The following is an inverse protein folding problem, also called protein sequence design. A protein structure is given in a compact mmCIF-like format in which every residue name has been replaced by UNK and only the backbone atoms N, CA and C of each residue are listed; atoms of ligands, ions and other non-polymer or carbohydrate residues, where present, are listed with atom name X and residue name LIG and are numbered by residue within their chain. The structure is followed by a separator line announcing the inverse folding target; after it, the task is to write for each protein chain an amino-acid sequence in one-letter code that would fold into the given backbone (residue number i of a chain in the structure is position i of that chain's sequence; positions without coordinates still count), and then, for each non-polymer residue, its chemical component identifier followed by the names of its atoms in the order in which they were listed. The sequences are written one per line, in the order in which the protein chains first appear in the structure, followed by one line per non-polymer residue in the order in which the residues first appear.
data_IF_187987094386
#
_entry.id   IF_187987094386
#
_cell.length_a   1.000
_cell.length_b   1.000
_cell.length_c   1.000
_cell.angle_alpha   90.00
_cell.angle_beta   90.00
_cell.angle_gamma   90.00
#
_symmetry.space_group_name_H-M   'P 1'
#
loop_
_entity.id
_entity.type
_entity.pdbx_description
1 polymer ?
#
# COMPACT_ATOMS: atom_id res chain seq x y z
N UNK A 1 43.43 4.77 -24.16
CA UNK A 1 42.61 3.88 -25.61
C UNK A 1 42.87 2.56 -25.00
N UNK A 2 41.59 2.07 -25.01
CA UNK A 2 41.77 0.74 -24.16
C UNK A 2 41.45 0.07 -25.39
N UNK A 3 42.25 -1.30 -25.61
CA UNK A 3 42.30 -2.00 -26.87
C UNK A 3 40.83 -2.86 -26.39
N UNK A 4 40.37 -3.38 -28.22
CA UNK A 4 38.86 -3.37 -28.33
C UNK A 4 39.16 -5.41 -27.90
N UNK A 5 38.88 -5.62 -26.57
CA UNK A 5 39.24 -7.11 -26.57
C UNK A 5 38.33 -7.78 -27.20
N UNK A 6 38.76 -9.49 -27.57
CA UNK A 6 38.90 -10.39 -28.29
C UNK A 6 37.53 -10.70 -27.73
N UNK A 7 36.55 -10.75 -29.20
CA UNK A 7 34.95 -10.99 -29.19
C UNK A 7 34.92 -12.70 -28.25
N UNK A 8 34.25 -13.20 -27.67
CA UNK A 8 34.12 -14.51 -27.27
C UNK A 8 32.63 -14.57 -27.84
N UNK A 9 33.06 -16.29 -27.02
CA UNK A 9 31.94 -17.39 -28.30
C UNK A 9 30.53 -17.23 -27.51
N UNK A 10 29.81 -18.38 -27.97
CA UNK A 10 28.53 -17.74 -27.39
C UNK A 10 28.31 -18.79 -25.97
N UNK A 11 28.90 -19.70 -25.76
CA UNK A 11 29.49 -20.69 -24.80
C UNK A 11 29.89 -19.43 -23.41
N UNK A 12 31.26 -19.28 -23.69
CA UNK A 12 31.73 -18.38 -22.36
C UNK A 12 30.50 -16.88 -22.36
N UNK A 13 30.14 -16.19 -23.18
CA UNK A 13 29.27 -15.26 -23.00
C UNK A 13 27.72 -15.88 -22.14
N UNK A 14 27.39 -17.25 -22.14
CA UNK A 14 26.33 -17.72 -21.78
C UNK A 14 27.06 -17.62 -20.13
N UNK A 15 27.61 -18.34 -19.91
CA UNK A 15 28.19 -18.72 -18.69
C UNK A 15 28.51 -17.83 -17.73
N UNK A 16 29.00 -16.74 -18.47
CA UNK A 16 29.42 -15.56 -17.85
C UNK A 16 28.13 -14.32 -17.32
N UNK A 17 27.09 -14.78 -18.20
CA UNK A 17 25.75 -14.11 -17.39
C UNK A 17 24.75 -15.43 -16.30
N UNK A 18 25.39 -16.40 -16.83
CA UNK A 18 24.84 -17.78 -15.78
C UNK A 18 23.51 -17.82 -16.38
N UNK A 19 23.59 -18.00 -17.95
CA UNK A 19 22.32 -17.99 -18.57
C UNK A 19 22.40 -19.17 -20.05
N UNK A 20 21.73 -19.68 -20.30
CA UNK A 20 21.46 -20.83 -21.69
C UNK A 20 21.96 -20.09 -22.74
N UNK A 21 22.67 -20.70 -23.58
CA UNK A 21 22.87 -19.93 -25.27
C UNK A 21 21.88 -19.36 -25.86
N UNK A 22 20.87 -20.60 -25.91
CA UNK A 22 19.36 -20.14 -26.38
C UNK A 22 19.11 -18.20 -26.01
N UNK A 23 19.29 -18.03 -24.35
CA UNK A 23 18.86 -17.01 -23.95
C UNK A 23 19.91 -15.59 -24.83
N UNK A 24 20.77 -15.77 -25.17
CA UNK A 24 21.71 -14.69 -25.66
C UNK A 24 21.44 -14.36 -27.10
N UNK A 25 20.60 -14.85 -27.81
CA UNK A 25 19.99 -14.92 -29.35
C UNK A 25 18.65 -13.88 -29.34
N UNK A 26 18.33 -14.46 -27.92
CA UNK A 26 16.75 -13.13 -27.36
C UNK A 26 17.31 -11.76 -26.69
N UNK A 27 18.74 -11.76 -26.26
CA UNK A 27 19.23 -10.59 -25.83
C UNK A 27 19.63 -9.88 -27.37
N UNK A 28 19.90 -10.26 -28.28
CA UNK A 28 20.04 -10.06 -29.42
C UNK A 28 19.16 -10.06 -30.67
N UNK A 29 18.27 -10.18 -30.04
CA UNK A 29 17.10 -9.79 -30.79
C UNK A 29 16.47 -8.68 -30.34
N UNK A 30 16.10 -8.61 -29.43
CA UNK A 30 16.23 -7.22 -28.55
C UNK A 30 16.92 -6.23 -28.67
N UNK A 31 18.33 -6.14 -29.21
CA UNK A 31 19.00 -4.93 -29.48
C UNK A 31 19.82 -4.85 -28.12
N UNK A 32 20.04 -5.57 -27.11
CA UNK A 32 20.54 -5.78 -26.23
C UNK A 32 22.33 -6.53 -26.24
N UNK A 33 22.47 -7.07 -26.86
CA UNK A 33 23.35 -7.46 -27.69
C UNK A 33 23.93 -7.60 -28.90
N UNK A 34 24.45 -7.37 -28.77
CA UNK A 34 25.59 -6.86 -30.71
C UNK A 34 26.31 -8.84 -31.22
N UNK A 35 25.63 -9.24 -32.23
CA UNK A 35 26.44 -10.35 -32.77
C UNK A 35 27.36 -10.19 -33.28
N UNK A 36 28.50 -10.83 -33.50
CA UNK A 36 29.06 -11.02 -34.86
C UNK A 36 29.29 -12.35 -35.52
N UNK A 37 29.93 -13.10 -36.19
CA UNK A 37 29.89 -14.38 -36.79
C UNK A 37 31.52 -14.53 -36.90
N UNK A 38 31.91 -15.56 -36.88
CA UNK A 38 33.65 -16.17 -36.92
C UNK A 38 33.44 -15.88 -38.84
N UNK A 39 34.75 -15.94 -39.55
CA UNK A 39 35.15 -15.83 -40.82
C UNK A 39 34.45 -16.87 -41.61
N UNK A 40 34.17 -17.98 -40.71
CA UNK A 40 33.64 -19.12 -41.71
C UNK A 40 32.16 -19.39 -41.24
N UNK A 41 31.25 -18.07 -41.04
CA UNK A 41 30.09 -17.78 -40.80
C UNK A 41 29.58 -19.04 -39.87
N UNK A 42 29.68 -20.03 -38.98
CA UNK A 42 29.56 -20.92 -38.82
C UNK A 42 29.15 -20.67 -36.82
N UNK A 43 29.60 -19.75 -36.29
CA UNK A 43 29.90 -19.30 -35.06
C UNK A 43 29.57 -17.91 -35.04
N UNK A 44 28.37 -17.68 -33.91
CA UNK A 44 28.35 -16.19 -33.20
C UNK A 44 29.34 -15.69 -31.99
N UNK A 45 29.60 -14.90 -31.97
CA UNK A 45 30.66 -14.32 -31.56
C UNK A 45 29.50 -12.74 -30.64
N UNK A 46 30.41 -12.38 -29.61
CA UNK A 46 29.83 -11.62 -28.03
C UNK A 46 30.62 -10.77 -27.99
N UNK A 47 30.54 -9.29 -27.60
CA UNK A 47 31.32 -8.59 -26.98
C UNK A 47 31.65 -8.92 -25.62
N UNK A 48 32.48 -8.85 -24.83
CA UNK A 48 32.64 -9.34 -23.40
C UNK A 48 32.44 -7.90 -22.54
N UNK A 49 32.71 -6.86 -23.13
CA UNK A 49 32.41 -5.78 -22.42
C UNK A 49 30.60 -5.47 -22.13
N UNK A 50 29.85 -6.02 -23.11
CA UNK A 50 28.28 -5.50 -23.11
C UNK A 50 27.91 -6.68 -22.65
N UNK A 51 28.44 -7.78 -22.45
CA UNK A 51 28.41 -8.96 -21.44
C UNK A 51 28.63 -8.37 -20.01
N UNK A 52 29.36 -8.04 -19.75
CA UNK A 52 29.63 -7.52 -18.47
C UNK A 52 28.69 -6.42 -17.79
N UNK A 53 28.24 -5.94 -18.76
CA UNK A 53 27.71 -4.41 -18.49
C UNK A 53 26.21 -5.23 -18.10
N UNK A 54 25.57 -6.00 -18.97
CA UNK A 54 24.70 -6.66 -18.59
C UNK A 54 24.50 -7.59 -17.40
N UNK A 55 25.46 -8.48 -17.19
CA UNK A 55 25.68 -8.78 -15.43
C UNK A 55 25.67 -7.80 -14.79
N UNK A 56 26.31 -6.82 -14.71
CA UNK A 56 26.10 -5.75 -13.80
C UNK A 56 24.39 -4.85 -13.81
N UNK A 57 24.05 -4.99 -15.09
CA UNK A 57 22.60 -4.31 -14.53
C UNK A 57 21.43 -5.04 -14.25
N UNK A 58 21.30 -6.60 -13.86
CA UNK A 58 20.97 -7.64 -13.68
C UNK A 58 20.09 -7.99 -14.97
N UNK A 59 19.87 -9.39 -14.51
CA UNK A 59 18.56 -9.86 -15.89
C UNK A 59 17.32 -9.44 -15.75
N UNK A 60 17.21 -8.68 -17.28
CA UNK A 60 15.76 -8.21 -17.39
C UNK A 60 14.66 -9.53 -17.48
N UNK A 61 14.12 -9.48 -16.41
CA UNK A 61 12.64 -10.35 -16.49
C UNK A 61 11.73 -10.52 -17.65
N UNK A 62 11.08 -11.16 -17.61
CA UNK A 62 9.93 -10.88 -18.54
C UNK A 62 8.62 -10.68 -17.46
N UNK A 63 8.10 -9.42 -17.99
CA UNK A 63 6.83 -8.83 -17.94
C UNK A 63 6.98 -8.22 -16.35
N UNK A 64 6.62 -6.59 -16.83
CA UNK A 64 6.63 -5.69 -15.15
C UNK A 64 7.47 -4.88 -15.51
N UNK A 65 6.99 -3.47 -15.83
CA UNK A 65 8.05 -2.23 -15.54
C UNK A 65 8.55 -2.17 -13.83
N UNK A 66 9.13 -3.15 -13.63
CA UNK A 66 9.00 -3.21 -12.09
C UNK A 66 10.15 -2.09 -11.43
N UNK A 67 9.54 -0.82 -10.82
CA UNK A 67 10.27 0.13 -9.99
C UNK A 67 10.80 -0.19 -9.14
N UNK A 68 11.92 -0.61 -8.89
CA UNK A 68 12.50 -1.51 -8.10
C UNK A 68 13.51 0.10 -7.17
N UNK A 69 12.99 0.34 -5.73
CA UNK A 69 13.54 1.21 -4.96
C UNK A 69 13.73 0.46 -3.48
N UNK A 70 15.11 1.03 -3.54
CA UNK A 70 15.98 0.54 -2.13
C UNK A 70 14.90 1.03 -1.05
N UNK A 71 14.66 -0.17 0.15
CA UNK A 71 13.91 0.17 1.25
C UNK A 71 14.43 -0.11 2.43
N UNK A 72 14.20 0.03 3.82
CA UNK A 72 14.87 -0.93 5.20
C UNK A 72 13.54 -0.80 5.96
N UNK A 73 12.08 -0.39 5.17
CA UNK A 73 11.05 -0.22 6.40
C UNK A 73 10.45 -1.48 5.89
N UNK A 74 10.58 -2.76 5.33
CA UNK A 74 9.09 -3.30 5.07
C UNK A 74 9.91 -4.23 3.66
N UNK A 75 9.87 -5.97 4.69
CA UNK A 75 10.03 -6.54 3.42
C UNK A 75 8.73 -7.47 3.34
N UNK A 76 8.76 -7.93 2.10
CA UNK A 76 7.66 -8.74 2.16
C UNK A 76 7.92 -10.33 2.08
N UNK A 77 7.59 -11.16 3.48
CA UNK A 77 7.38 -12.29 3.14
C UNK A 77 6.64 -13.55 2.31
N UNK A 78 6.91 -14.84 2.51
CA UNK A 78 5.76 -15.63 1.47
C UNK A 78 4.28 -15.49 1.45
N UNK A 79 3.73 -15.05 2.87
CA UNK A 79 2.53 -14.66 3.27
C UNK A 79 2.23 -13.40 4.11
N UNK A 80 2.90 -13.19 4.85
CA UNK A 80 2.64 -11.31 5.49
C UNK A 80 3.88 -10.16 5.11
N UNK A 81 4.01 -9.61 5.62
CA UNK A 81 5.20 -8.08 5.84
C UNK A 81 6.05 -8.41 6.74
N UNK A 82 7.03 -8.13 7.08
CA UNK A 82 7.87 -7.65 8.18
C UNK A 82 8.31 -6.27 8.52
N UNK A 83 7.88 -5.51 9.34
CA UNK A 83 8.31 -4.07 9.78
C UNK A 83 9.73 -4.18 10.36
N UNK A 84 10.82 -3.36 9.75
CA UNK A 84 12.37 -3.46 10.15
C UNK A 84 12.07 -4.73 10.68
N UNK A 85 12.38 -6.17 9.85
CA UNK A 85 12.93 -6.82 10.65
C UNK A 85 12.01 -8.25 11.07
N UNK A 86 10.48 -7.42 11.56
CA UNK A 86 10.02 -7.53 12.68
C UNK A 86 8.26 -8.70 12.17
N UNK A 87 7.93 -9.39 12.11
CA UNK A 87 6.77 -10.12 12.12
C UNK A 87 5.32 -8.83 12.61
N UNK A 88 4.79 -8.27 11.46
CA UNK A 88 3.55 -7.53 11.37
C UNK A 88 2.56 -8.21 12.19
N UNK A 89 2.49 -9.63 11.90
CA UNK A 89 1.34 -10.57 12.72
C UNK A 89 1.87 -9.93 14.19
N UNK A 90 3.00 -10.83 14.73
CA UNK A 90 3.19 -10.70 16.00
C UNK A 90 3.33 -9.45 16.81
N UNK A 91 3.32 -8.60 15.98
CA UNK A 91 3.32 -6.32 16.46
C UNK A 91 1.76 -6.47 16.49
N UNK A 92 1.02 -6.63 15.40
CA UNK A 92 -0.88 -6.28 15.67
C UNK A 92 -0.56 -7.42 17.19
N UNK A 93 -0.44 -8.45 17.83
CA UNK A 93 -1.34 -8.82 18.72
C UNK A 93 -0.02 -7.99 19.82
N UNK A 94 0.52 -7.46 20.10
CA UNK A 94 1.42 -7.42 20.56
C UNK A 94 1.63 -5.62 21.44
N UNK A 95 1.73 -5.24 20.25
CA UNK A 95 1.92 -3.22 20.19
C UNK A 95 0.51 -2.80 19.64
N UNK A 96 0.74 -1.49 20.32
CA UNK A 96 -0.05 -0.25 20.38
C UNK A 96 0.42 0.26 18.52
N UNK A 97 -0.46 0.93 17.84
CA UNK A 97 -0.43 1.20 16.66
C UNK A 97 0.39 2.34 16.42
N UNK A 98 0.68 3.44 17.52
CA UNK A 98 1.65 4.77 18.00
C UNK A 98 2.86 4.12 18.03
N UNK A 99 2.90 2.65 18.62
CA UNK A 99 4.10 1.95 18.90
C UNK A 99 4.97 1.77 17.84
N UNK A 100 4.26 0.94 16.82
CA UNK A 100 4.80 0.55 15.27
C UNK A 100 4.95 1.88 14.72
N UNK A 101 4.25 2.71 14.69
CA UNK A 101 4.28 3.88 13.67
C UNK A 101 5.33 4.85 14.34
N UNK A 102 6.08 5.09 15.83
CA UNK A 102 6.89 5.77 15.80
C UNK A 102 8.64 4.19 15.48
N UNK A 103 7.84 3.47 15.55
CA UNK A 103 9.41 2.03 15.53
C UNK A 103 9.78 2.48 13.61
N UNK A 104 8.83 2.38 12.74
CA UNK A 104 8.31 2.80 11.70
C UNK A 104 9.57 4.06 11.34
N UNK A 105 9.24 5.19 11.98
CA UNK A 105 10.19 6.44 11.84
C UNK A 105 11.31 6.32 11.69
N UNK A 106 11.51 6.20 13.18
CA UNK A 106 12.78 6.32 13.85
C UNK A 106 14.10 4.87 14.03
N UNK A 107 13.28 3.68 13.80
CA UNK A 107 13.84 2.92 13.65
C UNK A 107 14.86 1.83 15.16
N UNK A 108 13.64 3.06 16.60
CA UNK A 108 14.01 3.20 17.85
C UNK A 108 12.35 2.39 18.64
N UNK A 109 12.54 1.51 19.63
CA UNK A 109 11.44 1.42 20.50
C UNK A 109 10.93 2.69 21.45
N UNK A 110 9.72 2.66 22.16
CA UNK A 110 9.09 3.63 22.38
C UNK A 110 8.42 3.09 23.76
N UNK A 111 8.54 3.52 25.30
CA UNK A 111 7.68 3.27 25.88
C UNK A 111 7.09 4.53 26.29
N UNK A 112 6.84 5.95 25.57
CA UNK A 112 5.59 6.54 25.60
C UNK A 112 4.46 6.80 25.73
N UNK A 113 3.62 6.96 26.69
CA UNK A 113 2.50 6.72 26.80
C UNK A 113 1.39 8.12 26.85
N UNK A 114 2.25 9.07 26.18
CA UNK A 114 1.62 10.36 25.85
C UNK A 114 0.61 10.57 24.50
N UNK A 115 -0.29 10.49 24.81
CA UNK A 115 -1.60 10.77 23.28
C UNK A 115 -1.29 11.33 22.65
N UNK A 116 -1.15 11.22 21.09
CA UNK A 116 -0.98 11.81 20.18
C UNK A 116 -2.11 12.88 20.18
N UNK A 117 -1.96 14.17 19.84
CA UNK A 117 -2.74 15.12 19.99
C UNK A 117 -2.65 16.51 18.71
N UNK A 118 -3.28 15.96 18.06
CA UNK A 118 -3.14 17.47 17.17
C UNK A 118 -3.46 19.24 17.28
N UNK A 119 -2.37 19.87 17.16
CA UNK A 119 -3.49 21.67 17.14
C UNK A 119 -4.55 21.48 16.92
N UNK A 120 -5.51 22.80 18.43
CA UNK A 120 -6.50 22.50 18.41
C UNK A 120 -7.18 23.51 16.93
N UNK A 121 -6.17 24.40 16.94
CA UNK A 121 -6.70 25.43 16.01
C UNK A 121 -6.53 24.79 14.49
N UNK A 122 -5.28 23.83 14.40
CA UNK A 122 -5.75 22.76 12.64
C UNK A 122 -6.80 21.90 12.93
N UNK A 123 -7.14 21.54 13.72
CA UNK A 123 -7.94 20.15 13.63
C UNK A 123 -9.87 21.39 13.64
N UNK A 124 -10.04 22.48 14.28
CA UNK A 124 -10.84 23.33 13.83
C UNK A 124 -10.83 24.10 12.42
N UNK A 125 -9.34 24.58 11.89
CA UNK A 125 -9.35 24.63 10.48
C UNK A 125 -10.26 23.32 9.40
N UNK A 126 -9.62 22.36 9.94
CA UNK A 126 -10.07 21.26 9.02
C UNK A 126 -11.56 20.79 9.11
N UNK A 127 -12.00 20.69 10.48
CA UNK A 127 -13.64 20.90 10.49
C UNK A 127 -14.18 21.54 9.80
N UNK A 128 -13.50 22.75 9.84
CA UNK A 128 -14.30 24.00 8.94
C UNK A 128 -14.29 23.51 7.84
N UNK A 129 -13.04 23.21 7.03
CA UNK A 129 -12.97 23.47 5.59
C UNK A 129 -13.72 21.83 4.78
N UNK A 130 -13.99 20.85 5.72
CA UNK A 130 -15.41 20.26 5.50
C UNK A 130 -16.67 20.23 5.57
N UNK A 131 -16.93 21.23 6.51
CA UNK A 131 -18.12 21.25 7.05
C UNK A 131 -19.63 21.73 6.03
N UNK A 132 -19.02 22.09 4.72
CA UNK A 132 -19.67 22.01 3.09
C UNK A 132 -19.96 20.82 2.62
N UNK A 133 -19.00 20.22 2.77
CA UNK A 133 -19.50 18.00 1.95
C UNK A 133 -20.85 17.74 2.55
N UNK A 134 -21.38 16.94 1.72
CA UNK A 134 -22.50 16.39 2.04
C UNK A 134 -22.41 15.85 2.86
N UNK A 135 -23.56 15.45 3.80
CA UNK A 135 -24.08 14.49 4.42
C UNK A 135 -23.10 12.90 4.55
N UNK A 136 -23.74 12.56 3.28
CA UNK A 136 -22.63 11.21 2.70
C UNK A 136 -21.49 11.16 2.19
N UNK A 137 -20.88 12.00 1.98
CA UNK A 137 -19.41 12.51 2.10
C UNK A 137 -18.58 10.99 2.57
N UNK A 138 -17.81 10.12 1.78
CA UNK A 138 -16.91 9.40 2.67
C UNK A 138 -16.13 9.49 3.66
N UNK A 139 -15.83 8.84 4.47
CA UNK A 139 -14.40 9.14 5.34
C UNK A 139 -12.94 9.19 4.95
N UNK A 140 -12.78 8.56 3.89
CA UNK A 140 -11.42 9.01 3.12
C UNK A 140 -11.83 10.23 1.92
N UNK A 141 -12.78 10.20 1.79
CA UNK A 141 -12.87 11.82 0.48
C UNK A 141 -12.39 12.94 1.90
N UNK A 142 -13.41 12.84 3.02
CA UNK A 142 -13.26 14.00 4.25
C UNK A 142 -11.66 13.72 4.81
N UNK A 143 -10.88 13.04 4.75
CA UNK A 143 -9.58 12.36 5.59
C UNK A 143 -8.89 13.51 4.12
N UNK A 144 -8.60 13.14 2.96
CA UNK A 144 -8.23 14.69 1.69
C UNK A 144 -8.25 15.39 1.87
N UNK A 145 -9.59 16.14 2.34
CA UNK A 145 -10.09 17.82 2.53
C UNK A 145 -9.08 18.35 4.16
N UNK A 146 -9.16 17.07 5.18
CA UNK A 146 -8.82 17.41 6.50
C UNK A 146 -6.89 17.37 6.33
N UNK A 147 -6.59 16.60 5.82
CA UNK A 147 -4.95 16.61 5.55
C UNK A 147 -4.36 18.23 4.92
N UNK A 148 -5.27 18.48 3.35
CA UNK A 148 -4.80 19.85 3.23
C UNK A 148 -5.15 20.89 4.30
N UNK A 149 -6.07 20.91 4.80
CA UNK A 149 -6.41 21.98 6.03
C UNK A 149 -5.53 21.62 7.24
N UNK A 150 -4.84 20.71 7.68
CA UNK A 150 -3.84 20.54 8.67
C UNK A 150 -2.64 21.01 7.84
N UNK A 151 -2.28 20.83 7.05
CA UNK A 151 -0.60 21.44 6.39
C UNK A 151 -0.99 22.67 6.31
N UNK A 152 -2.35 23.81 5.91
CA UNK A 152 -2.04 25.30 6.22
C UNK A 152 -1.96 25.95 7.42
N UNK A 153 -2.00 24.77 8.77
CA UNK A 153 -2.00 25.11 10.22
C UNK A 153 -0.61 24.55 10.70
N UNK A 154 0.21 24.12 9.80
CA UNK A 154 1.49 23.73 10.43
C UNK A 154 3.07 24.77 9.28
N UNK A 155 3.20 25.23 10.58
CA UNK A 155 4.29 26.43 10.07
C UNK A 155 5.83 25.83 9.53
N UNK A 156 5.87 24.44 10.34
CA UNK A 156 7.01 23.93 10.08
C UNK A 156 7.06 22.63 8.76
N UNK A 157 6.09 22.67 8.20
CA UNK A 157 5.51 21.62 7.43
C UNK A 157 6.46 21.29 6.50
N UNK A 158 7.38 22.57 5.99
CA UNK A 158 8.61 22.51 4.95
C UNK A 158 10.16 21.92 5.97
N UNK A 159 9.93 21.75 7.03
CA UNK A 159 11.04 20.81 7.68
C UNK A 159 11.41 19.53 7.51
N UNK A 160 12.00 19.16 6.78
CA UNK A 160 12.45 17.59 6.35
C UNK A 160 13.26 16.58 7.24
N UNK A 161 13.90 16.86 8.23
CA UNK A 161 14.82 16.24 8.77
C UNK A 161 13.90 15.37 9.88
N UNK A 162 14.51 14.24 10.21
CA UNK A 162 13.59 13.10 10.69
C UNK A 162 12.81 13.68 12.13
N UNK A 163 13.08 14.03 12.83
CA UNK A 163 12.49 14.92 13.76
C UNK A 163 11.24 15.44 13.61
N UNK A 164 11.35 16.49 12.79
CA UNK A 164 10.24 17.32 12.49
C UNK A 164 9.09 16.41 11.91
N UNK A 165 9.66 15.38 10.94
CA UNK A 165 8.62 14.71 10.13
C UNK A 165 7.71 13.46 10.71
N UNK A 166 8.78 13.33 12.12
CA UNK A 166 8.13 12.75 13.12
C UNK A 166 7.04 13.67 13.84
N UNK A 167 7.43 14.46 14.39
CA UNK A 167 6.01 15.68 15.19
C UNK A 167 4.87 15.85 14.06
N UNK A 168 5.42 16.17 12.47
CA UNK A 168 3.98 16.52 11.39
C UNK A 168 3.41 15.55 11.74
N UNK A 169 3.90 13.94 11.48
CA UNK A 169 3.19 12.55 11.02
C UNK A 169 2.44 12.24 12.91
N UNK A 170 2.92 12.59 14.06
CA UNK A 170 1.98 13.04 15.15
C UNK A 170 0.64 13.42 15.13
N UNK A 171 0.99 14.49 14.45
CA UNK A 171 0.05 15.99 14.50
C UNK A 171 -1.35 15.62 13.43
N UNK A 172 -0.85 15.07 12.30
CA UNK A 172 -1.29 14.72 11.06
C UNK A 172 -2.32 13.47 11.18
N UNK A 173 -1.59 12.14 11.85
CA UNK A 173 -2.43 11.05 12.11
C UNK A 173 -3.68 11.40 13.33
N UNK A 174 -3.02 12.28 14.30
CA UNK A 174 -4.11 12.85 15.13
C UNK A 174 -5.12 13.75 14.27
N UNK A 175 -4.84 14.37 13.87
CA UNK A 175 -5.75 15.24 13.28
C UNK A 175 -6.98 14.78 12.18
N UNK A 176 -6.39 14.04 11.33
CA UNK A 176 -6.95 13.24 10.48
C UNK A 176 -8.33 12.37 11.70
N UNK A 177 -7.96 11.81 12.20
CA UNK A 177 -8.83 11.24 13.23
C UNK A 177 -9.62 11.98 13.98
N UNK A 178 -9.34 13.45 14.98
CA UNK A 178 -9.70 14.07 14.98
C UNK A 178 -10.71 15.35 14.69
N UNK A 179 -10.58 15.25 13.36
CA UNK A 179 -11.23 16.28 12.73
C UNK A 179 -12.19 15.34 12.27
N UNK A 180 -12.36 14.00 11.87
CA UNK A 180 -13.67 13.14 11.38
C UNK A 180 -15.01 13.46 11.94
N UNK A 181 -16.09 13.91 11.36
CA UNK A 181 -17.35 13.91 12.41
C UNK A 181 -17.60 13.09 13.13
N UNK A 182 -18.31 13.03 13.93
CA UNK A 182 -18.76 12.12 15.26
C UNK A 182 -18.38 13.08 16.70
N UNK A 183 -18.84 12.39 17.52
CA UNK A 183 -18.31 12.53 18.45
C UNK A 183 -17.21 12.80 19.80
N UNK A 184 -17.05 14.01 20.34
CA UNK A 184 -15.41 13.72 21.03
C UNK A 184 -16.01 12.80 22.51
N UNK A 185 -15.08 11.07 22.64
CA UNK A 185 -15.57 11.09 23.89
C UNK A 185 -13.28 11.08 25.02
N UNK A 186 -14.01 11.54 26.05
CA UNK A 186 -12.82 12.71 26.72
C UNK A 186 -12.32 11.07 27.32
N UNK A 187 -12.64 9.95 27.56
CA UNK A 187 -11.97 8.87 27.58
C UNK A 187 -10.94 8.00 26.51
N UNK A 188 -11.67 8.27 25.51
CA UNK A 188 -10.83 7.69 24.09
C UNK A 188 -9.27 7.87 23.99
N UNK A 189 -8.35 8.08 24.65
CA UNK A 189 -6.69 8.65 24.34
C UNK A 189 -5.93 8.19 23.07
N UNK A 190 -5.93 6.73 23.36
CA UNK A 190 -5.18 5.94 21.50
C UNK A 190 -5.85 6.83 20.55
N UNK A 191 -5.05 6.37 19.59
CA UNK A 191 -5.80 6.97 17.79
C UNK A 191 -6.78 5.88 18.09
N UNK A 192 -7.01 4.45 18.52
CA UNK A 192 -7.80 3.02 17.72
C UNK A 192 -9.04 3.73 18.78
N UNK A 193 -8.96 4.14 19.70
CA UNK A 193 -10.23 4.68 20.58
C UNK A 193 -11.00 5.55 19.49
N UNK A 194 -10.24 6.26 19.58
CA UNK A 194 -10.86 7.93 19.34
C UNK A 194 -11.42 7.58 17.42
N UNK A 195 -10.66 6.86 16.69
CA UNK A 195 -11.10 6.46 15.41
C UNK A 195 -12.47 5.32 15.39
N UNK A 196 -12.46 4.92 16.13
CA UNK A 196 -14.12 3.87 16.82
C UNK A 196 -15.05 4.71 16.80
N UNK A 197 -15.01 6.00 17.49
CA UNK A 197 -15.92 7.00 17.80
C UNK A 197 -16.72 7.88 16.65
N UNK A 198 -15.62 7.87 15.96
CA UNK A 198 -15.92 8.62 14.60
C UNK A 198 -16.18 7.93 13.52
N UNK A 199 -16.14 6.24 13.66
CA UNK A 199 -16.40 5.16 12.01
C UNK A 199 -17.93 4.33 12.80
N UNK A 200 -17.88 4.59 14.11
CA UNK A 200 -19.33 3.67 14.63
C UNK A 200 -20.25 4.59 15.80
N UNK A 201 -21.31 4.18 15.34
CA UNK A 201 -22.68 4.74 16.15
C UNK A 201 -22.37 3.73 17.29
N UNK A 202 -22.04 2.51 17.59
CA UNK A 202 -21.85 1.44 18.90
C UNK A 202 -20.66 1.84 19.77
N UNK A 203 -21.61 1.98 21.57
CA UNK A 203 -20.08 2.19 21.88
C UNK A 203 -19.04 1.40 22.31
N UNK A 204 -18.01 1.99 22.05
CA UNK A 204 -16.44 1.10 22.08
C UNK A 204 -16.79 -0.23 23.24
N UNK A 205 -16.69 -0.88 23.01
CA UNK A 205 -16.06 -1.83 23.60
C UNK A 205 -15.14 -2.94 23.58
N UNK A 206 -14.08 -3.01 24.52
CA UNK A 206 -12.98 -3.39 24.79
C UNK A 206 -12.45 -4.53 23.22
N UNK A 207 -13.59 -5.46 23.05
CA UNK A 207 -12.79 -6.66 21.93
C UNK A 207 -13.33 -6.47 20.62
N UNK A 208 -13.89 -5.49 20.37
CA UNK A 208 -14.25 -4.79 18.92
C UNK A 208 -12.91 -3.84 18.57
N UNK A 209 -13.09 -2.99 19.64
CA UNK A 209 -12.06 -1.93 19.57
C UNK A 209 -10.20 -2.47 19.70
N UNK A 210 -10.49 -3.60 20.14
CA UNK A 210 -9.33 -4.26 20.10
C UNK A 210 -8.91 -5.25 18.65
N UNK A 211 -10.27 -5.35 18.12
CA UNK A 211 -9.81 -5.64 16.36
C UNK A 211 -9.12 -4.43 16.04
N UNK A 212 -9.89 -3.66 15.90
CA UNK A 212 -9.46 -2.07 15.54
C UNK A 212 -8.42 -1.54 15.37
N UNK A 213 -7.36 -2.08 16.46
CA UNK A 213 -6.19 -1.69 17.42
C UNK A 213 -5.11 -3.14 16.40
N UNK A 214 -5.85 -3.90 16.42
CA UNK A 214 -4.86 -5.10 15.63
C UNK A 214 -4.94 -4.22 13.58
N UNK A 215 -6.05 -4.36 12.68
CA UNK A 215 -6.20 -3.73 11.89
C UNK A 215 -5.02 -2.96 11.68
N UNK A 216 -5.16 -1.61 12.10
CA UNK A 216 -4.23 -0.63 12.10
C UNK A 216 -2.58 -0.91 12.03
N UNK A 217 -2.29 -1.61 13.17
CA UNK A 217 -1.03 -2.08 12.94
C UNK A 217 -1.00 -3.17 11.39
N UNK A 218 -1.59 -4.12 11.40
CA UNK A 218 -1.43 -4.80 10.01
C UNK A 218 -1.83 -3.98 8.82
N UNK A 219 -1.99 -2.27 9.06
CA UNK A 219 -1.83 -1.90 8.02
C UNK A 219 -1.11 -0.91 7.73
N UNK A 220 -0.10 -1.24 8.89
CA UNK A 220 0.88 0.50 9.46
C UNK A 220 1.70 0.42 8.20
N UNK A 221 1.96 -0.80 7.04
CA UNK A 221 2.95 -0.76 6.22
C UNK A 221 3.05 -1.71 5.17
N UNK A 222 3.41 -2.00 3.65
CA UNK A 222 3.29 -2.96 2.91
C UNK A 222 3.90 -2.65 1.86
N UNK A 223 5.48 -2.13 2.01
CA UNK A 223 6.10 -2.16 1.17
C UNK A 223 6.11 -1.15 -0.08
N UNK A 224 6.75 -1.15 -1.57
CA UNK A 224 6.43 -0.18 -2.13
C UNK A 224 4.73 -0.82 -2.99
N UNK A 225 3.84 -0.67 -2.02
CA UNK A 225 2.23 -0.35 -2.58
C UNK A 225 2.21 0.66 -3.25
N UNK A 226 1.23 0.64 -4.14
CA UNK A 226 1.23 1.53 -5.59
C UNK A 226 0.70 3.17 -4.86
N UNK A 227 0.21 3.44 -3.70
CA UNK A 227 0.15 4.69 -2.81
C UNK A 227 1.48 4.99 -1.92
N UNK A 228 2.09 4.18 -2.07
CA UNK A 228 4.01 4.42 -1.43
C UNK A 228 4.69 4.59 -2.40
N UNK A 229 4.25 4.26 -3.52
CA UNK A 229 5.11 4.79 -4.90
C UNK A 229 4.53 6.43 -5.13
N UNK A 230 3.74 6.36 -4.85
CA UNK A 230 3.04 7.99 -5.57
C UNK A 230 3.41 8.83 -4.01
N UNK A 231 3.72 8.10 -2.93
CA UNK A 231 4.37 9.00 -1.72
C UNK A 231 5.77 9.08 -2.08
N UNK A 232 6.09 8.11 -2.42
CA UNK A 232 7.81 8.73 -2.66
C UNK A 232 8.37 9.26 -3.91
N UNK A 233 7.57 9.78 -5.03
CA UNK A 233 7.30 10.26 -5.92
C UNK A 233 7.44 11.78 -5.60
N UNK A 234 6.21 12.14 -4.48
CA UNK A 234 5.84 13.13 -4.05
C UNK A 234 7.01 13.39 -3.14
N UNK A 235 7.90 12.94 -2.33
CA UNK A 235 8.92 12.86 -1.59
C UNK A 235 10.05 13.46 -1.89
N UNK A 236 10.35 12.58 -3.02
CA UNK A 236 11.60 12.33 -4.34
C UNK A 236 11.55 14.23 -4.62
N UNK A 237 10.38 15.32 -4.92
CA UNK A 237 10.61 16.35 -5.00
C UNK A 237 10.68 17.45 -4.13
N UNK A 238 10.90 16.93 -2.54
CA UNK A 238 11.03 17.65 -1.42
C UNK A 238 9.58 18.45 -0.92
N UNK A 239 8.22 17.51 -1.39
CA UNK A 239 7.24 17.77 -1.09
C UNK A 239 6.88 17.64 0.70
N UNK A 240 5.57 18.59 0.95
CA UNK A 240 5.81 18.46 2.90
C UNK A 240 5.05 17.03 2.95
N UNK A 241 5.48 16.76 4.09
CA UNK A 241 4.67 15.75 4.98
C UNK A 241 3.19 15.41 4.17
N UNK A 242 2.61 16.58 4.70
CA UNK A 242 1.12 16.29 4.59
C UNK A 242 0.91 16.35 2.99
N UNK A 243 1.77 17.23 1.86
CA UNK A 243 1.30 16.42 0.21
C UNK A 243 1.93 15.64 0.04
N UNK A 244 2.98 14.77 0.63
CA UNK A 244 3.14 13.18 0.35
C UNK A 244 2.09 11.89 0.87
N UNK A 245 1.47 12.75 2.13
CA UNK A 245 0.04 11.72 2.03
C UNK A 245 -0.92 11.99 1.42
N UNK A 246 -0.89 13.07 0.61
CA UNK A 246 -2.06 13.49 0.21
C UNK A 246 -2.67 12.70 -1.30
N UNK A 247 -0.73 12.66 -1.68
CA UNK A 247 -0.58 11.68 -2.92
C UNK A 247 -0.97 10.30 -2.44
N UNK A 248 -0.52 10.22 -1.70
CA UNK A 248 -0.61 8.58 -0.82
C UNK A 248 -2.67 8.04 -1.02
N UNK A 249 -3.22 8.80 -0.26
CA UNK A 249 -4.62 8.93 -0.06
C UNK A 249 -5.33 9.31 -1.47
N UNK A 250 -4.98 10.26 -2.53
CA UNK A 250 -5.74 10.14 -4.20
C UNK A 250 -5.23 8.56 -4.68
N UNK A 251 -4.38 8.12 -4.53
CA UNK A 251 -3.97 6.54 -5.21
C UNK A 251 -4.63 6.01 -3.98
N UNK A 252 -4.67 5.61 -3.09
CA UNK A 252 -5.80 4.47 -1.98
C UNK A 252 -6.99 4.20 -2.57
N UNK A 253 -7.91 6.20 -3.07
CA UNK A 253 -9.14 5.88 -3.14
C UNK A 253 -9.27 4.97 -4.57
N UNK A 254 -8.38 4.42 -5.39
CA UNK A 254 -8.30 4.28 -6.66
C UNK A 254 -9.56 2.63 -6.21
N UNK A 255 -9.96 2.01 -6.75
CA UNK A 255 -10.64 0.51 -6.86
C UNK A 255 -10.47 -0.52 -6.83
N UNK A 256 -8.99 -0.51 -7.33
CA UNK A 256 -7.84 -1.49 -7.32
C UNK A 256 -6.76 -1.89 -5.97
N UNK A 257 -6.99 -0.64 -5.05
CA UNK A 257 -6.17 -0.27 -4.53
C UNK A 257 -6.82 -0.20 -3.16
N UNK A 258 -6.99 0.89 -2.02
CA UNK A 258 -7.66 0.87 -0.86
C UNK A 258 -9.40 0.72 -1.18
N UNK A 259 -9.70 1.49 -2.55
CA UNK A 259 -11.46 1.40 -2.76
C UNK A 259 -11.69 -0.25 -2.55
N UNK A 260 -11.30 -1.58 -2.56
CA UNK A 260 -11.77 -3.00 -2.54
C UNK A 260 -12.15 -2.75 -1.57
N UNK A 261 -12.10 -2.41 -0.35
CA UNK A 261 -12.99 -2.25 1.06
C UNK A 261 -14.16 -2.33 1.23
N UNK A 262 -14.42 -0.80 0.39
CA UNK A 262 -15.98 -0.18 -0.31
C UNK A 262 -16.49 -1.37 -0.87
N UNK A 263 -15.96 -1.93 -1.79
CA UNK A 263 -16.85 -2.68 -2.78
C UNK A 263 -17.13 -4.27 -2.27
N UNK A 264 -16.18 -4.77 -0.89
CA UNK A 264 -16.65 -5.98 -0.32
C UNK A 264 -17.70 -5.34 0.44
N UNK A 265 -17.76 -4.29 1.18
CA UNK A 265 -18.80 -3.24 2.20
C UNK A 265 -20.03 -3.47 1.36
N UNK A 266 -19.74 -3.31 0.05
CA UNK A 266 -21.42 -2.73 -0.30
C UNK A 266 -21.83 -4.32 -1.13
N UNK A 267 -20.97 -5.29 -1.26
CA UNK A 267 -21.33 -6.91 -1.41
C UNK A 267 -21.76 -7.65 -0.24
N UNK A 268 -21.35 -7.33 0.97
CA UNK A 268 -22.07 -7.89 2.83
C UNK A 268 -23.35 -7.16 2.50
N UNK A 269 -23.34 -5.89 1.93
CA UNK A 269 -24.65 -5.48 2.21
C UNK A 269 -25.91 -5.88 1.17
N UNK A 270 -25.31 -5.99 0.17
CA UNK A 270 -26.23 -6.96 -1.08
C UNK A 270 -26.65 -8.35 -0.49
N UNK A 271 -25.85 -8.72 -0.30
CA UNK A 271 -25.98 -9.93 0.31
C UNK A 271 -27.17 -10.34 1.51
N UNK A 272 -27.11 -9.31 2.61
CA UNK A 272 -27.69 -9.30 3.42
C UNK A 272 -28.42 -9.95 4.28
N UNK A 273 -28.57 -11.16 3.98
CA UNK A 273 -28.51 -13.06 4.33
C UNK A 273 -27.84 -13.86 4.07
N UNK A 274 -27.53 -14.41 4.93
CA UNK A 274 -26.51 -15.84 4.24
C UNK A 274 -26.73 -16.64 3.50
N UNK A 275 -28.42 -16.90 3.32
CA UNK A 275 -28.61 -17.66 2.17
C UNK A 275 -28.71 -16.98 0.62
N UNK A 276 -28.66 -15.71 0.62
CA UNK A 276 -28.05 -14.95 -0.79
C UNK A 276 -27.20 -14.92 -1.06
N UNK A 277 -26.12 -15.45 -0.43
CA UNK A 277 -24.67 -15.52 -0.77
C UNK A 277 -24.80 -15.80 -2.17
N UNK A 278 -24.91 -17.43 -2.11
CA UNK A 278 -24.76 -18.28 -3.66
C UNK A 278 -24.94 -17.29 -4.45
N UNK A 279 -26.54 -16.30 -4.13
CA UNK A 279 -27.56 -15.98 -5.44
C UNK A 279 -26.03 -14.92 -5.83
N UNK A 280 -25.75 -13.99 -5.23
CA UNK A 280 -25.19 -12.96 -5.58
C UNK A 280 -24.05 -13.12 -5.85
N UNK A 281 -23.49 -14.13 -5.53
CA UNK A 281 -21.69 -14.28 -5.85
C UNK A 281 -21.99 -14.66 -7.32
N UNK A 282 -22.96 -16.02 -7.34
CA UNK A 282 -23.19 -16.49 -8.46
C UNK A 282 -23.52 -15.35 -9.81
N UNK A 283 -24.59 -14.42 -9.87
CA UNK A 283 -25.28 -13.49 -10.62
C UNK A 283 -23.85 -12.44 -10.96
N UNK A 284 -23.07 -12.22 -10.37
CA UNK A 284 -21.82 -11.23 -10.40
C UNK A 284 -20.91 -11.98 -11.40
N UNK A 285 -20.99 -13.39 -11.29
CA UNK A 285 -19.81 -13.85 -12.22
C UNK A 285 -20.40 -14.21 -13.38
N UNK A 286 -21.69 -14.71 -13.83
CA UNK A 286 -22.59 -14.45 -14.59
C UNK A 286 -22.13 -13.61 -15.66
N UNK A 287 -22.11 -12.20 -14.94
CA UNK A 287 -22.44 -11.15 -15.65
C UNK A 287 -20.62 -10.44 -16.28
N UNK A 288 -19.35 -11.67 -15.57
CA UNK A 288 -18.29 -11.53 -16.50
C UNK A 288 -17.74 -10.37 -15.16
N UNK A 289 -18.59 -9.68 -13.74
CA UNK A 289 -18.30 -9.02 -13.01
C UNK A 289 -16.83 -9.66 -11.89
N UNK A 290 -16.10 -8.76 -11.53
CA UNK A 290 -15.01 -9.62 -10.38
C UNK A 290 -15.76 -9.26 -9.26
N UNK A 291 -15.51 -10.23 -8.17
CA UNK A 291 -15.97 -10.25 -6.88
C UNK A 291 -14.89 -9.01 -5.95
N UNK A 292 -15.44 -8.32 -5.32
CA UNK A 292 -14.77 -7.58 -4.35
C UNK A 292 -13.47 -8.11 -3.73
N UNK A 293 -12.33 -7.45 -3.31
CA UNK A 293 -11.48 -8.65 -2.35
C UNK A 293 -10.68 -9.46 -2.69
N UNK A 294 -11.13 -10.36 -4.13
CA UNK A 294 -11.20 -11.78 -4.05
C UNK A 294 -10.21 -11.67 -5.47
N UNK A 295 -8.95 -11.21 -5.40
CA UNK A 295 -7.70 -10.67 -6.82
C UNK A 295 -6.53 -11.07 -6.69
N UNK A 296 -6.38 -10.14 -5.36
CA UNK A 296 -4.45 -9.99 -4.88
C UNK A 296 -4.16 -11.56 -5.50
N UNK A 297 -2.92 -11.29 -5.54
CA UNK A 297 -1.83 -12.38 -6.16
C UNK A 297 -0.64 -12.62 -5.64
N UNK A 298 -0.39 -11.50 -4.98
CA UNK A 298 1.21 -10.65 -3.77
C UNK A 298 1.96 -12.14 -3.44
N UNK A 299 0.80 -12.56 -2.76
CA UNK A 299 0.64 -14.00 -1.42
C UNK A 299 0.44 -15.28 -2.04
N UNK A 300 1.48 -15.64 -2.80
CA UNK A 300 1.22 -16.90 -3.52
C UNK A 300 0.24 -18.24 -2.32
N UNK A 301 0.56 -17.97 -0.99
CA UNK A 301 -0.11 -18.61 -0.14
C UNK A 301 -1.58 -17.87 0.68
N UNK A 302 -1.58 -17.19 0.02
CA UNK A 302 -2.57 -16.11 0.35
C UNK A 302 -2.10 -15.14 1.55
N UNK A 303 -3.19 -13.98 2.35
CA UNK A 303 -2.78 -13.30 3.01
C UNK A 303 -2.55 -13.44 4.53
N UNK A 304 -1.72 -13.62 5.29
CA UNK A 304 -1.77 -13.82 6.60
C UNK A 304 -2.09 -13.11 7.66
N UNK A 305 -2.36 -11.38 7.10
CA UNK A 305 -2.96 -10.04 7.73
C UNK A 305 -4.48 -10.88 7.83
N UNK A 306 -5.43 -10.76 6.15
CA UNK A 306 -6.52 -10.94 6.10
C UNK A 306 -6.68 -12.31 7.07
N UNK A 307 -6.19 -13.74 7.08
CA UNK A 307 -6.28 -14.10 7.67
C UNK A 307 -6.51 -13.88 9.15
N UNK A 308 -5.34 -13.63 9.84
CA UNK A 308 -5.14 -12.61 11.56
C UNK A 308 -6.52 -12.08 12.23
N UNK A 309 -6.85 -11.24 10.90
CA UNK A 309 -7.67 -10.25 11.55
C UNK A 309 -9.25 -10.86 11.16
N UNK A 310 -9.71 -11.41 10.27
CA UNK A 310 -11.03 -12.70 10.29
C UNK A 310 -11.18 -13.32 11.53
N UNK A 311 -9.70 -13.75 11.92
CA UNK A 311 -9.79 -14.69 12.91
C UNK A 311 -10.26 -13.94 14.31
N UNK A 312 -9.44 -12.98 14.49
CA UNK A 312 -10.07 -11.61 15.66
C UNK A 312 -11.32 -11.26 14.91
N UNK A 313 -11.92 -10.85 14.14
CA UNK A 313 -13.19 -10.61 13.77
C UNK A 313 -14.14 -11.61 14.37
N UNK A 314 -14.07 -13.08 14.18
CA UNK A 314 -14.74 -13.96 14.76
C UNK A 314 -14.37 -14.24 15.77
N UNK A 315 -13.51 -13.80 16.69
CA UNK A 315 -13.74 -13.98 18.33
C UNK A 315 -14.22 -13.27 18.44
N UNK A 316 -14.72 -11.73 18.60
CA UNK A 316 -14.97 -10.38 18.75
C UNK A 316 -16.12 -10.04 18.34
N UNK A 317 -16.81 -10.24 17.01
CA UNK A 317 -17.73 -9.70 16.54
C UNK A 317 -18.95 -9.29 17.08
N UNK A 318 -19.32 -7.98 17.35
CA UNK A 318 -20.53 -7.77 18.18
C UNK A 318 -21.61 -8.05 17.33
N UNK A 319 -22.07 -8.65 16.32
CA UNK A 319 -23.19 -8.70 15.49
C UNK A 319 -22.65 -10.04 15.00
N UNK A 320 -23.27 -11.49 15.29
CA UNK A 320 -23.43 -12.55 15.13
C UNK A 320 -24.11 -12.53 13.79
N UNK A 321 -25.48 -12.07 13.43
CA UNK A 321 -26.19 -12.41 12.46
C UNK A 321 -25.40 -11.81 10.62
N UNK A 322 -24.59 -10.11 11.34
CA UNK A 322 -23.59 -9.75 10.12
C UNK A 322 -22.45 -10.68 10.39
N UNK A 323 -21.90 -11.56 11.33
CA UNK A 323 -20.91 -12.56 11.04
C UNK A 323 -21.59 -13.78 10.33
N UNK A 324 -22.51 -14.08 10.53
CA UNK A 324 -23.24 -15.37 9.14
C UNK A 324 -23.04 -14.65 7.80
N UNK A 325 -22.93 -13.70 7.71
CA UNK A 325 -23.41 -13.17 6.03
C UNK A 325 -21.50 -12.90 5.85
N UNK A 326 -20.78 -12.67 6.50
CA UNK A 326 -19.76 -12.81 5.76
C UNK A 326 -18.76 -14.36 6.25
N UNK A 327 -19.56 -15.05 6.68
CA UNK A 327 -19.09 -16.84 6.82
C UNK A 327 -19.72 -16.88 5.39
N UNK A 328 -20.49 -16.71 5.40
CA UNK A 328 -21.56 -17.86 3.73
C UNK A 328 -20.81 -16.81 2.55
N UNK A 329 -20.46 -15.38 2.59
CA UNK A 329 -19.93 -15.09 1.51
C UNK A 329 -18.37 -15.31 1.18
N UNK A 330 -17.62 -15.59 2.26
CA UNK A 330 -16.18 -16.48 2.49
C UNK A 330 -16.17 -17.78 1.80
N UNK A 331 -17.63 -19.07 2.41
CA UNK A 331 -18.13 -19.98 2.18
C UNK A 331 -18.32 -20.07 0.59
N UNK A 332 -18.84 -19.41 -0.19
CA UNK A 332 -19.49 -19.29 -1.56
C UNK A 332 -18.29 -18.85 -2.29
N UNK A 333 -17.04 -18.42 -1.81
CA UNK A 333 -16.03 -17.53 -2.85
C UNK A 333 -15.33 -18.96 -2.36
N UNK A 334 -15.09 -19.48 -1.86
CA UNK A 334 -14.29 -21.11 -1.54
C UNK A 334 -14.93 -21.77 -2.22
N UNK A 335 -16.12 -22.14 -2.14
CA UNK A 335 -16.86 -23.04 -3.28
C UNK A 335 -16.58 -23.48 -4.34
N UNK A 336 -16.21 -21.59 -5.01
CA UNK A 336 -16.55 -21.16 -6.29
C UNK A 336 -14.59 -20.83 -6.78
N UNK A 337 -14.04 -21.67 -5.94
CA UNK A 337 -12.34 -21.21 -5.87
C UNK A 337 -11.91 -20.07 -6.56
N UNK A 338 -12.77 -19.04 -5.76
CA UNK A 338 -12.22 -17.37 -5.90
C UNK A 338 -10.59 -17.55 -5.34
N UNK A 339 -9.73 -16.21 -5.71
CA UNK A 339 -9.26 -15.76 -5.30
C UNK A 339 -9.01 -15.97 -3.53
N UNK A 340 -7.74 -16.10 -2.65
CA UNK A 340 -7.78 -15.82 -1.25
C UNK A 340 -8.26 -14.47 -1.04
N UNK A 341 -9.04 -14.34 0.34
CA UNK A 341 -9.21 -13.20 0.10
C UNK A 341 -8.23 -12.17 0.81
N UNK A 342 -8.05 -10.93 -0.24
CA UNK A 342 -7.01 -9.71 0.53
C UNK A 342 -7.68 -9.42 1.89
N UNK A 343 -7.13 -8.28 2.89
CA UNK A 343 -7.05 -7.66 3.84
C UNK A 343 -8.01 -6.80 3.93
N UNK A 344 -8.48 -6.55 2.79
CA UNK A 344 -9.71 -5.65 2.04
C UNK A 344 -10.69 -6.61 2.65
N UNK A 345 -11.10 -7.73 2.64
CA UNK A 345 -11.74 -8.55 2.84
C UNK A 345 -12.14 -8.53 4.25
N UNK A 346 -10.85 -8.51 5.60
CA UNK A 346 -11.16 -8.74 6.72
C UNK A 346 -11.73 -7.27 7.20
N UNK A 347 -11.21 -6.36 6.92
CA UNK A 347 -11.51 -4.80 6.85
C UNK A 347 -13.08 -4.69 6.56
N UNK A 348 -13.54 -5.07 5.56
CA UNK A 348 -15.28 -4.85 5.88
C UNK A 348 -15.97 -5.74 6.36
N UNK A 349 -15.10 -6.88 6.67
CA UNK A 349 -15.60 -7.71 7.46
C UNK A 349 -15.88 -7.20 8.98
N UNK A 350 -14.60 -5.98 9.15
CA UNK A 350 -14.81 -5.53 10.54
C UNK A 350 -15.67 -4.54 10.09
N UNK A 351 -15.68 -3.67 9.66
CA UNK A 351 -16.88 -3.05 9.72
C UNK A 351 -17.94 -3.20 9.42
N UNK A 352 -18.48 -4.28 8.68
CA UNK A 352 -19.50 -4.83 8.98
C UNK A 352 -20.26 -5.35 9.92
N UNK A 353 -19.25 -6.38 10.55
CA UNK A 353 -19.93 -6.83 12.27
C UNK A 353 -19.98 -5.90 12.83
N UNK A 354 -19.23 -4.78 13.22
CA UNK A 354 -19.23 -3.35 14.00
C UNK A 354 -20.05 -2.26 13.65
N UNK A 355 -20.78 -2.51 12.66
CA UNK A 355 -21.98 -1.31 11.96
C UNK A 355 -21.12 0.09 12.26
N UNK A 356 -20.05 0.02 11.37
CA UNK A 356 -19.61 1.43 10.95
C UNK A 356 -19.68 1.78 9.90
N UNK A 357 -20.12 3.05 9.83
CA UNK A 357 -20.12 3.79 8.84
C UNK A 357 -19.68 3.38 7.35
N UNK A 358 -20.27 3.81 6.33
CA UNK A 358 -20.09 3.16 4.75
C UNK A 358 -18.79 3.89 4.48
N UNK A 359 -17.92 3.30 4.27
CA UNK A 359 -15.89 3.99 3.66
C UNK A 359 -15.58 4.06 5.54
N UNK A 360 -16.09 3.18 6.10
CA UNK A 360 -15.08 3.28 7.43
C UNK A 360 -13.62 2.46 6.94
N UNK A 361 -13.47 1.02 6.19
CA UNK A 361 -12.60 0.16 5.75
C UNK A 361 -11.78 1.19 5.31
N UNK A 362 -12.05 1.80 4.26
CA UNK A 362 -11.25 2.63 3.47
C UNK A 362 -10.23 3.96 4.49
N UNK A 363 -11.20 3.99 5.65
CA UNK A 363 -10.75 5.18 6.51
C UNK A 363 -9.92 4.76 6.94
N UNK A 364 -9.87 3.35 7.64
CA UNK A 364 -9.01 2.62 8.76
C UNK A 364 -7.88 2.93 8.25
N UNK A 365 -8.04 2.51 6.79
CA UNK A 365 -6.72 2.02 5.94
C UNK A 365 -5.62 3.08 5.53
N UNK A 366 -6.35 4.07 5.36
CA UNK A 366 -5.99 5.68 5.04
C UNK A 366 -5.03 6.19 6.59
N UNK A 367 -5.76 6.04 7.26
CA UNK A 367 -4.68 6.41 8.72
C UNK A 367 -4.22 5.38 9.42
N UNK A 368 -4.13 4.42 9.33
CA UNK A 368 -2.90 3.36 9.36
C UNK A 368 -1.61 3.60 8.18
N UNK A 369 -2.21 3.56 7.08
CA UNK A 369 -0.95 3.52 6.29
C UNK A 369 -0.34 4.80 5.91
N UNK A 370 -0.72 5.99 6.70
CA UNK A 370 0.15 7.20 7.39
C UNK A 370 1.11 6.75 7.69
N UNK A 371 1.41 6.07 8.94
CA UNK A 371 2.64 5.59 9.34
C UNK A 371 4.06 5.25 8.37
N UNK A 372 3.21 4.25 7.49
CA UNK A 372 4.38 3.67 6.12
C UNK A 372 4.77 4.66 5.46
N UNK A 373 3.27 5.03 5.03
CA UNK A 373 4.02 6.62 4.18
C UNK A 373 4.44 7.53 4.62
N UNK A 374 4.78 8.10 5.86
CA UNK A 374 5.68 9.32 6.15
C UNK A 374 6.98 8.66 6.56
N UNK A 375 7.36 7.11 6.66
CA UNK A 375 8.29 6.31 6.80
C UNK A 375 8.84 6.02 5.62
N UNK A 376 8.13 5.88 4.61
CA UNK A 376 9.06 5.95 3.19
C UNK A 376 9.20 7.35 2.24
N UNK A 377 8.53 8.44 2.96
CA UNK A 377 8.89 9.66 2.34
C UNK A 377 10.40 9.99 3.10
N UNK A 378 10.49 9.76 4.53
CA UNK A 378 11.38 10.04 5.52
C UNK A 378 12.85 9.35 4.72
N UNK A 379 12.65 7.81 4.28
CA UNK A 379 13.82 7.51 3.61
C UNK A 379 14.17 8.27 2.25
N UNK A 380 12.98 8.74 1.46
CA UNK A 380 13.15 9.49 -0.11
C UNK A 380 13.68 11.07 0.30
N UNK A 381 13.63 11.89 1.72
CA UNK A 381 14.37 13.08 2.16
C UNK A 381 15.61 12.84 2.41
N UNK A 382 16.26 11.36 2.99
CA UNK A 382 17.34 11.22 2.78
C UNK A 382 18.37 11.29 1.83
N UNK A 383 17.77 10.84 0.73
CA UNK A 383 18.58 10.91 -1.08
C UNK A 383 18.12 12.37 -1.99
N UNK A 384 19.52 12.15 -2.37
CA UNK A 384 20.04 13.47 -3.44
C UNK A 384 19.22 13.97 -4.16
N UNK A 385 18.92 12.48 -4.98
CA UNK A 385 18.27 12.95 -6.23
C UNK A 385 16.83 12.16 -6.82
N UNK A 386 16.28 13.07 -7.36
CA UNK A 386 14.86 12.98 -7.44
C UNK A 386 14.42 11.69 -8.20
N UNK A 387 13.20 11.11 -7.93
CA UNK A 387 12.96 9.77 -9.57
C UNK A 387 12.15 10.31 -9.85
N UNK A 388 12.71 9.84 -10.84
CA UNK A 388 13.04 10.40 -12.97
C UNK A 388 12.82 8.91 -13.22
N UNK A 389 11.82 8.40 -13.30
CA UNK A 389 11.32 6.90 -14.30
C UNK A 389 11.64 7.96 -16.47
N UNK A 390 12.37 7.09 -16.52
CA UNK A 390 12.31 6.93 -18.52
C UNK A 390 11.42 6.08 -18.50
N UNK A 391 10.43 6.80 -19.78
CA UNK A 391 9.72 6.17 -20.67
C UNK A 391 10.29 5.28 -21.47
N UNK A 392 10.07 3.97 -22.28
CA UNK A 392 10.30 3.94 -23.83
C UNK A 392 8.94 4.32 -24.32
N UNK A 393 9.30 5.35 -25.70
CA UNK A 393 8.86 5.83 -26.34
C UNK A 393 8.17 4.61 -27.34
N UNK A 394 6.76 4.63 -27.52
CA UNK A 394 6.04 3.39 -28.32
C UNK A 394 5.12 4.51 -29.39
N UNK A 395 5.05 5.81 -29.37
CA UNK A 395 4.43 6.70 -30.41
C UNK A 395 4.94 6.46 -31.84
N UNK A 396 4.26 7.00 -32.44
CA UNK A 396 5.18 7.79 -34.26
C UNK A 396 6.53 8.37 -33.99
N UNK A 397 6.85 7.23 -34.75
CA UNK A 397 8.92 8.12 -35.22
C UNK A 397 8.80 9.82 -35.20
N UNK A 398 10.13 10.15 -34.50
CA UNK A 398 9.89 11.72 -34.13
C UNK A 398 10.07 12.34 -35.72
N UNK A 399 9.93 13.22 -36.10
CA UNK A 399 10.40 13.79 -37.68
C UNK A 399 11.12 14.68 -37.39
N UNK A 400 12.23 14.08 -37.94
CA UNK A 400 13.57 14.54 -38.05
C UNK A 400 13.99 15.91 -38.73
N UNK A 401 13.58 16.73 -38.01
CA UNK A 401 14.07 18.52 -39.40
C UNK A 401 15.09 17.71 -40.60
N UNK A 402 14.64 18.04 -41.62
CA UNK A 402 15.58 17.89 -42.61
C UNK A 402 17.06 18.68 -42.50
N UNK A 403 18.16 17.95 -42.93
CA UNK A 403 19.54 18.36 -42.15
C UNK A 403 20.01 19.74 -43.99
N UNK A 404 19.57 20.88 -43.28
CA UNK A 404 20.14 21.80 -44.44
C UNK A 404 21.72 21.97 -44.59
#
# INVERSE_FOLDING_TARGET
MTEPGAWIDAASAADRLGVKPATLYAYVSRGMLRRARTPDGRRSLFDPAEIEELARRGRPRRGGHELVIESRLTVLGDDRPYYRGRDALRLAATHRFEDVAHWLWTGEETTATTPWRAHPDAVAAARAAQSGLAAGTLPLERLQVITVALATADPLRLTLDPAAVTAAGRNLIAGMVDALPGEDDPAATAIPDRLWTRLTAVEPRPEPVGALRSALVLLADHELAASTVAVRVAASVRADPYAAVGAGLGVLGGTLHGGASLGVEALFAEVGSPDRAGRVIGERLRRGDRVPGFGGRLYTGGDARARCLLDIVRATAPDRDRLRVVEAVLAEARARRLPVPAIDVALAALAYVARMTEGAGEAVFAVARTAGWLAHAMEEYAREVPLRPRAVYSGPPPERPKSR
#
